data_IF_458231068184
#
_entry.id   IF_458231068184
#
_cell.length_a   1.000
_cell.length_b   1.000
_cell.length_c   1.000
_cell.angle_alpha   90.00
_cell.angle_beta   90.00
_cell.angle_gamma   90.00
#
_symmetry.space_group_name_H-M   'P 1'
#
loop_
_entity.id
_entity.type
_entity.pdbx_description
1 polymer ?
#
# COMPACT_ATOMS: atom_id res chain seq x y z
N UNK A 1 0.82 -16.21 -17.34
CA UNK A 1 1.63 -14.82 -17.80
C UNK A 1 0.43 -14.04 -18.56
N UNK A 2 0.23 -14.03 -19.92
CA UNK A 2 -0.80 -13.20 -20.98
C UNK A 2 -1.94 -12.72 -20.18
N UNK A 3 -2.80 -13.93 -19.42
CA UNK A 3 -3.84 -13.63 -19.01
C UNK A 3 -4.02 -12.71 -17.67
N UNK A 4 -2.77 -12.70 -17.10
CA UNK A 4 -2.61 -11.24 -16.09
C UNK A 4 -2.35 -10.39 -16.31
N UNK A 5 -1.59 -9.76 -17.91
CA UNK A 5 -1.75 -8.31 -18.25
C UNK A 5 -3.10 -8.26 -19.26
N UNK A 6 -3.76 -9.37 -19.55
CA UNK A 6 -5.07 -8.61 -20.16
C UNK A 6 -5.76 -8.64 -19.20
N UNK A 7 -5.51 -8.93 -17.96
CA UNK A 7 -6.46 -8.60 -16.70
C UNK A 7 -5.95 -7.01 -16.11
N UNK A 8 -4.30 -6.83 -16.60
CA UNK A 8 -3.90 -5.48 -16.30
C UNK A 8 -4.28 -4.56 -17.25
N UNK A 9 -4.52 -4.85 -18.37
CA UNK A 9 -4.73 -3.50 -18.89
C UNK A 9 -6.02 -3.22 -19.35
N UNK A 10 -7.37 -4.12 -18.66
CA UNK A 10 -8.68 -4.16 -18.40
C UNK A 10 -8.67 -3.21 -17.09
N UNK A 11 -7.92 -3.00 -15.80
CA UNK A 11 -7.87 -2.34 -15.14
C UNK A 11 -7.18 -0.78 -15.11
N UNK A 12 -6.60 -0.83 -16.04
CA UNK A 12 -6.44 0.45 -16.40
C UNK A 12 -7.11 1.17 -17.06
N UNK A 13 -8.39 0.92 -17.63
CA UNK A 13 -9.06 1.46 -18.55
C UNK A 13 -10.51 1.27 -17.71
N UNK A 14 -11.19 0.52 -16.81
CA UNK A 14 -12.21 0.24 -16.03
C UNK A 14 -12.01 1.30 -15.24
N UNK A 15 -13.03 2.17 -15.25
CA UNK A 15 -13.31 3.86 -14.34
C UNK A 15 -14.07 3.28 -13.03
N UNK A 16 -15.18 2.15 -13.17
CA UNK A 16 -15.70 2.20 -11.35
C UNK A 16 -14.77 1.38 -10.62
N UNK A 17 -14.85 1.54 -9.57
CA UNK A 17 -14.13 1.14 -8.35
C UNK A 17 -13.96 0.08 -7.81
N UNK A 18 -15.57 -0.52 -8.24
CA UNK A 18 -16.02 -1.95 -7.76
C UNK A 18 -15.33 -2.79 -8.54
N UNK A 19 -15.74 -2.39 -10.09
CA UNK A 19 -15.35 -3.38 -10.93
C UNK A 19 -13.48 -3.65 -10.98
N UNK A 20 -13.07 -2.14 -10.86
CA UNK A 20 -11.52 -2.08 -10.62
C UNK A 20 -10.89 -3.38 -9.67
N UNK A 21 -11.63 -3.26 -8.41
CA UNK A 21 -11.11 -3.93 -7.17
C UNK A 21 -11.53 -5.64 -7.52
N UNK A 22 -12.33 -5.90 -8.19
CA UNK A 22 -12.82 -6.91 -8.71
C UNK A 22 -12.23 -8.14 -9.82
N UNK A 23 -11.24 -7.11 -10.86
CA UNK A 23 -10.24 -7.40 -11.98
C UNK A 23 -8.76 -7.46 -10.64
N UNK A 24 -8.68 -6.57 -9.79
CA UNK A 24 -7.33 -6.86 -9.16
C UNK A 24 -7.55 -8.32 -8.29
N UNK A 25 -8.53 -8.96 -7.52
CA UNK A 25 -8.82 -10.34 -7.06
C UNK A 25 -9.37 -11.24 -8.06
N UNK A 26 -9.27 -11.35 -9.39
CA UNK A 26 -9.12 -12.70 -10.24
C UNK A 26 -7.94 -12.30 -10.84
N UNK A 27 -6.91 -11.06 -11.24
CA UNK A 27 -5.57 -11.55 -11.19
C UNK A 27 -5.07 -12.33 -9.94
N UNK A 28 -4.99 -11.68 -8.50
CA UNK A 28 -4.45 -12.66 -6.90
C UNK A 28 -5.09 -14.12 -7.54
N UNK A 29 -6.61 -14.72 -7.74
CA UNK A 29 -6.85 -15.74 -8.31
C UNK A 29 -6.31 -16.45 -9.03
N UNK A 30 -5.95 -15.92 -10.09
CA UNK A 30 -4.67 -16.15 -11.07
C UNK A 30 -3.50 -16.83 -10.61
N UNK A 31 -3.00 -16.27 -9.69
CA UNK A 31 -1.73 -16.10 -9.33
C UNK A 31 -1.16 -17.59 -8.24
N UNK A 32 -2.55 -17.56 -7.40
CA UNK A 32 -2.99 -18.56 -6.66
C UNK A 32 -2.95 -20.13 -7.54
N UNK A 33 -3.94 -19.90 -8.32
CA UNK A 33 -4.60 -21.03 -9.06
C UNK A 33 -3.69 -21.89 -9.85
N UNK A 34 -2.54 -21.16 -10.85
CA UNK A 34 -1.38 -21.20 -11.80
C UNK A 34 -0.31 -20.67 -11.24
N UNK A 35 -0.25 -20.13 -10.07
CA UNK A 35 1.81 -19.93 -9.53
C UNK A 35 1.82 -21.07 -8.88
N UNK A 36 3.27 -21.10 -7.92
CA UNK A 36 3.53 -19.17 -7.79
C UNK A 36 4.80 -18.97 -8.27
N UNK A 37 4.19 -17.92 -9.65
CA UNK A 37 4.99 -16.64 -10.26
C UNK A 37 6.56 -16.19 -9.29
N UNK A 38 6.02 -16.28 -8.01
CA UNK A 38 7.34 -15.52 -6.75
C UNK A 38 6.75 -16.66 -5.58
N UNK A 39 8.15 -16.69 -5.29
CA UNK A 39 8.01 -17.37 -3.90
C UNK A 39 8.36 -16.32 -2.55
N UNK A 40 7.64 -15.71 -2.00
CA UNK A 40 7.53 -15.23 -0.73
C UNK A 40 7.97 -16.18 0.62
N UNK A 41 9.40 -15.45 1.32
CA UNK A 41 8.98 -16.01 2.27
C UNK A 41 8.56 -15.15 3.75
N UNK A 42 8.71 -14.34 3.95
CA UNK A 42 8.35 -13.11 5.58
C UNK A 42 7.34 -12.46 4.84
N UNK A 43 6.34 -11.98 5.04
CA UNK A 43 5.71 -10.22 4.70
C UNK A 43 5.71 -9.65 6.13
N UNK A 44 6.22 -8.23 5.12
CA UNK A 44 5.93 -7.06 6.32
C UNK A 44 6.36 -6.73 7.70
N UNK A 45 8.01 -7.01 8.76
CA UNK A 45 8.17 -6.46 9.27
C UNK A 45 7.35 -5.48 10.23
N UNK A 46 7.32 -5.39 11.58
CA UNK A 46 6.99 -4.02 12.60
C UNK A 46 8.45 -3.25 11.97
N UNK A 47 7.91 -1.76 11.79
CA UNK A 47 8.78 -1.16 10.98
C UNK A 47 8.57 0.43 12.07
N UNK A 48 8.90 0.57 13.50
CA UNK A 48 8.98 1.88 14.36
C UNK A 48 9.26 2.67 14.28
N UNK A 49 8.85 3.94 14.41
CA UNK A 49 9.18 5.04 14.28
C UNK A 49 9.08 5.55 16.04
N UNK A 50 10.05 6.11 16.07
CA UNK A 50 10.06 7.62 17.17
C UNK A 50 9.76 8.67 17.36
N UNK A 51 9.18 9.23 18.37
CA UNK A 51 8.46 10.40 18.09
C UNK A 51 8.60 11.15 19.31
N UNK A 52 8.76 12.41 19.33
CA UNK A 52 8.91 12.81 21.02
C UNK A 52 7.62 13.23 21.44
N UNK A 53 7.67 13.35 22.58
CA UNK A 53 6.92 13.62 23.88
C UNK A 53 5.85 14.91 23.26
N UNK A 54 6.75 15.92 22.98
CA UNK A 54 6.03 17.01 22.76
C UNK A 54 5.71 17.35 20.88
N UNK A 55 6.01 16.42 20.34
CA UNK A 55 5.60 16.29 18.65
C UNK A 55 4.47 15.88 18.56
N UNK A 56 3.72 16.09 18.47
CA UNK A 56 2.14 15.70 18.07
C UNK A 56 1.64 15.75 16.49
N UNK A 57 0.79 15.20 16.57
CA UNK A 57 -0.08 15.17 15.37
C UNK A 57 0.42 13.80 13.99
N UNK A 58 1.29 13.39 14.66
CA UNK A 58 2.03 11.93 13.73
C UNK A 58 0.98 10.92 14.09
N UNK A 59 0.49 10.38 13.52
CA UNK A 59 -0.74 8.86 13.14
C UNK A 59 0.10 7.75 13.64
N UNK A 60 -0.67 7.42 14.66
CA UNK A 60 0.42 5.92 15.76
C UNK A 60 0.49 4.96 14.68
N UNK A 61 -0.76 4.21 13.40
CA UNK A 61 -0.18 3.84 12.56
C UNK A 61 0.05 4.16 10.74
N UNK A 62 0.56 3.49 10.03
CA UNK A 62 1.10 3.96 9.00
C UNK A 62 1.40 2.63 8.13
N UNK A 63 1.96 2.80 6.80
CA UNK A 63 2.41 1.82 6.11
C UNK A 63 3.49 2.71 5.33
N UNK A 64 4.92 2.14 5.93
CA UNK A 64 6.35 2.43 5.92
C UNK A 64 6.79 1.34 5.15
N UNK A 65 7.95 1.68 4.18
CA UNK A 65 8.81 1.13 3.14
C UNK A 65 8.23 1.52 1.85
N UNK A 66 7.28 1.66 1.60
CA UNK A 66 7.01 1.25 -0.10
C UNK A 66 7.22 2.89 -0.44
N UNK A 67 8.09 3.13 -1.75
CA UNK A 67 8.05 4.75 -2.35
C UNK A 67 6.45 4.54 -2.94
N UNK A 68 5.54 3.83 -3.36
CA UNK A 68 4.27 4.37 -3.84
C UNK A 68 3.23 5.03 -3.21
N UNK A 69 3.73 4.26 -1.40
CA UNK A 69 2.55 4.87 -0.37
C UNK A 69 3.65 6.40 0.25
N UNK A 70 4.65 6.46 -0.23
CA UNK A 70 5.79 7.88 0.60
C UNK A 70 5.33 8.51 1.91
N UNK A 71 4.98 7.38 2.26
CA UNK A 71 4.96 7.78 4.12
C UNK A 71 6.63 8.36 4.50
N UNK A 72 6.50 9.53 5.35
CA UNK A 72 5.39 9.93 6.18
C UNK A 72 4.98 11.08 5.15
N UNK A 73 5.04 11.27 4.05
CA UNK A 73 4.38 12.39 3.10
C UNK A 73 2.74 12.36 3.69
N UNK A 74 1.92 11.20 3.20
CA UNK A 74 1.09 10.85 3.25
C UNK A 74 0.43 10.75 4.53
N UNK A 75 1.11 11.29 5.62
CA UNK A 75 0.43 11.24 6.61
C UNK A 75 0.31 13.13 7.20
N UNK A 76 0.15 13.65 5.96
CA UNK A 76 0.49 15.29 6.02
C UNK A 76 1.35 16.45 7.22
N UNK A 77 2.69 15.81 6.92
CA UNK A 77 3.25 16.66 7.90
C UNK A 77 3.60 18.09 7.96
N UNK A 78 2.84 18.84 7.63
CA UNK A 78 2.37 20.17 7.55
C UNK A 78 1.52 20.67 8.19
N UNK A 79 0.71 19.43 9.00
CA UNK A 79 -0.24 19.91 10.09
C UNK A 79 0.56 18.80 11.36
N UNK A 80 2.01 18.77 11.20
CA UNK A 80 2.17 18.43 12.88
C UNK A 80 2.70 19.53 13.49
N UNK A 81 2.91 19.44 15.01
CA UNK A 81 3.23 20.74 15.82
C UNK A 81 4.10 20.29 16.75
N UNK A 82 4.49 21.19 17.68
CA UNK A 82 5.40 21.17 18.69
C UNK A 82 4.46 21.99 20.01
N UNK A 83 4.30 21.51 20.99
CA UNK A 83 4.27 21.99 22.46
C UNK A 83 4.96 23.54 22.16
N UNK A 84 4.04 24.27 22.58
CA UNK A 84 4.81 25.67 22.75
C UNK A 84 5.62 25.58 24.01
N UNK A 85 6.65 27.10 23.55
CA UNK A 85 7.31 26.40 25.02
C UNK A 85 6.91 27.24 26.05
#
# INVERSE_FOLDING_TARGET
>A
MKELLDIYDQIKQEKDLQKRHKLVQEAVKLHIDKGPFHLGTVGRKPMPVIIKNYFHNVPDEGILGPWAIVAPGISFPEQYYMDAR
#
